data_IF_892891027792
#
_entry.id   IF_892891027792
#
_cell.length_a   1.000
_cell.length_b   1.000
_cell.length_c   1.000
_cell.angle_alpha   90.00
_cell.angle_beta   90.00
_cell.angle_gamma   90.00
#
_symmetry.space_group_name_H-M   'P 1'
#
loop_
_entity.id
_entity.type
_entity.pdbx_description
1 polymer ?
#
# COMPACT_ATOMS: atom_id res chain seq x y z
N UNK A 1 -22.19 53.21 -23.74
CA UNK A 1 -21.33 52.17 -24.10
C UNK A 1 -20.95 51.45 -23.14
N UNK A 2 -21.68 50.20 -23.30
CA UNK A 2 -21.63 49.03 -21.92
C UNK A 2 -20.35 48.39 -22.33
N UNK A 3 -19.13 48.32 -20.77
CA UNK A 3 -18.56 47.23 -20.97
C UNK A 3 -18.33 46.11 -20.76
N UNK A 4 -18.25 44.97 -21.78
CA UNK A 4 -18.36 43.87 -21.36
C UNK A 4 -17.11 43.26 -20.44
N UNK A 5 -17.81 42.88 -19.49
CA UNK A 5 -17.03 41.59 -18.12
C UNK A 5 -16.57 40.71 -18.97
N UNK A 6 -15.18 40.28 -19.22
CA UNK A 6 -14.92 39.39 -19.56
C UNK A 6 -14.76 37.99 -18.48
N UNK A 7 -15.82 37.15 -18.77
CA UNK A 7 -15.43 36.15 -17.55
C UNK A 7 -14.42 35.20 -17.85
N UNK A 8 -13.12 35.07 -17.57
CA UNK A 8 -11.95 34.54 -17.09
C UNK A 8 -12.66 33.08 -16.66
N UNK A 9 -13.10 32.27 -17.40
CA UNK A 9 -13.81 30.63 -17.16
C UNK A 9 -12.46 29.95 -17.19
N UNK A 10 -11.56 29.86 -16.10
CA UNK A 10 -10.69 28.84 -15.92
C UNK A 10 -11.32 27.76 -15.38
N UNK A 11 -10.73 26.44 -16.32
CA UNK A 11 -11.08 25.14 -16.32
C UNK A 11 -10.50 24.35 -15.40
N UNK A 12 -9.75 24.26 -14.34
CA UNK A 12 -8.48 23.46 -13.91
C UNK A 12 -8.72 22.14 -13.56
N UNK A 13 -8.42 21.27 -14.09
CA UNK A 13 -8.15 19.75 -14.25
C UNK A 13 -6.76 19.44 -13.66
N UNK A 14 -6.50 18.83 -12.32
CA UNK A 14 -5.50 18.14 -12.16
C UNK A 14 -5.50 16.65 -12.68
N UNK A 15 -4.67 16.55 -13.54
CA UNK A 15 -4.17 14.89 -13.30
C UNK A 15 -3.67 14.45 -12.49
N UNK A 16 -3.71 13.58 -11.75
CA UNK A 16 -3.10 12.77 -10.93
C UNK A 16 -2.60 11.02 -11.60
N UNK A 17 -1.07 10.61 -11.37
CA UNK A 17 -0.77 9.82 -11.72
C UNK A 17 -0.87 8.70 -10.55
N UNK A 18 -1.43 7.12 -9.90
CA UNK A 18 -0.94 6.59 -8.86
C UNK A 18 -0.17 5.21 -9.52
N UNK A 19 0.33 4.65 -8.59
CA UNK A 19 1.60 3.67 -9.22
C UNK A 19 1.26 2.74 -7.95
N UNK A 20 1.10 1.20 -8.31
CA UNK A 20 1.01 0.37 -7.32
C UNK A 20 2.35 -0.24 -7.34
N UNK A 21 2.74 -0.75 -6.67
CA UNK A 21 4.59 -1.41 -6.64
C UNK A 21 4.79 -2.25 -6.11
N UNK A 22 6.01 -3.23 -6.25
CA UNK A 22 6.57 -4.21 -5.15
C UNK A 22 8.14 -4.04 -5.36
N UNK A 23 8.33 -3.54 -3.75
CA UNK A 23 10.21 -3.74 -3.69
C UNK A 23 10.32 -4.35 -2.91
N UNK A 24 11.22 -5.46 -3.18
CA UNK A 24 11.63 -6.55 -3.24
C UNK A 24 12.96 -6.10 -2.28
N UNK A 25 13.08 -6.79 -1.05
CA UNK A 25 14.65 -5.80 -0.07
C UNK A 25 14.85 -7.23 0.62
N UNK A 26 16.37 -7.25 0.74
CA UNK A 26 16.97 -8.26 1.39
C UNK A 26 16.94 -8.24 2.92
N UNK A 27 16.31 -9.23 3.68
CA UNK A 27 16.20 -8.98 5.30
C UNK A 27 17.70 -8.72 5.91
N UNK A 28 18.88 -8.74 5.17
CA UNK A 28 20.28 -8.79 5.70
C UNK A 28 20.17 -6.76 5.80
N UNK A 29 19.85 -6.37 5.06
CA UNK A 29 19.67 -4.87 4.52
C UNK A 29 18.91 -4.00 5.75
N UNK A 30 17.33 -4.58 6.00
CA UNK A 30 16.96 -4.83 7.12
C UNK A 30 17.80 -4.05 8.53
N UNK A 31 18.17 -5.80 8.59
CA UNK A 31 18.59 -6.22 9.92
C UNK A 31 19.93 -5.36 9.67
N UNK A 32 20.47 -4.74 9.08
CA UNK A 32 21.82 -3.79 9.47
C UNK A 32 21.70 -2.73 9.90
N UNK A 33 20.41 -1.87 9.13
CA UNK A 33 19.59 -0.61 10.10
C UNK A 33 19.46 -0.94 11.60
N UNK A 34 18.76 -2.54 11.67
CA UNK A 34 18.38 -2.57 13.22
C UNK A 34 19.56 -2.61 13.98
N UNK A 35 20.53 -2.91 13.66
CA UNK A 35 21.46 -3.08 15.03
C UNK A 35 22.79 -2.38 14.66
N UNK A 36 22.76 -1.35 13.83
CA UNK A 36 23.48 0.38 13.68
C UNK A 36 22.38 1.25 14.27
N UNK A 37 22.89 1.41 15.77
CA UNK A 37 21.96 2.21 16.47
C UNK A 37 22.67 3.31 15.69
N UNK A 38 22.61 3.70 14.79
CA UNK A 38 23.39 4.88 14.33
C UNK A 38 22.30 5.69 13.73
N UNK A 39 21.86 7.06 13.49
CA UNK A 39 21.12 7.95 13.36
C UNK A 39 20.71 8.66 11.60
N UNK A 40 21.62 7.48 11.05
CA UNK A 40 21.76 7.70 9.89
C UNK A 40 21.72 7.03 8.67
N UNK A 41 21.70 6.06 9.13
CA UNK A 41 21.24 4.21 8.14
C UNK A 41 20.15 4.16 7.59
N UNK A 42 19.94 4.37 5.99
CA UNK A 42 18.91 4.64 5.26
C UNK A 42 19.05 3.78 4.13
N UNK A 43 18.15 2.85 3.77
CA UNK A 43 17.67 1.94 2.66
C UNK A 43 17.00 2.81 1.64
N UNK A 44 18.04 2.57 0.61
CA UNK A 44 17.46 3.47 -0.71
C UNK A 44 16.61 2.36 -1.77
N UNK A 45 15.58 2.70 -2.31
CA UNK A 45 15.25 1.78 -3.16
C UNK A 45 15.93 2.32 -4.73
N UNK A 46 15.64 0.91 -5.33
CA UNK A 46 16.12 1.80 -6.94
C UNK A 46 15.05 2.85 -7.63
N UNK A 47 15.87 3.30 -8.65
CA UNK A 47 15.13 4.94 -9.02
C UNK A 47 14.66 4.37 -10.34
N UNK A 48 13.10 4.98 -9.89
CA UNK A 48 11.89 4.79 -10.86
C UNK A 48 11.36 5.69 -11.57
N UNK A 49 11.25 5.69 -12.61
CA UNK A 49 11.42 6.62 -14.03
C UNK A 49 9.53 6.05 -15.05
N UNK A 50 9.37 7.19 -14.76
CA UNK A 50 7.62 6.99 -15.82
C UNK A 50 8.12 7.16 -17.53
N UNK A 51 7.83 6.15 -17.74
CA UNK A 51 8.76 6.16 -19.74
C UNK A 51 7.71 7.61 -20.23
N UNK A 52 6.21 7.82 -20.06
CA UNK A 52 5.92 8.95 -20.56
C UNK A 52 6.28 10.48 -19.98
N UNK A 53 6.66 10.32 -19.05
CA UNK A 53 7.08 11.30 -18.13
C UNK A 53 8.68 11.34 -17.60
N UNK A 54 9.70 11.66 -18.58
CA UNK A 54 11.13 11.40 -17.92
C UNK A 54 11.80 12.44 -16.98
N UNK A 55 10.82 13.39 -16.38
CA UNK A 55 10.85 14.21 -15.45
C UNK A 55 10.28 13.70 -14.17
N UNK A 56 9.47 13.01 -14.27
CA UNK A 56 8.81 12.09 -13.12
C UNK A 56 10.08 11.10 -12.75
N UNK A 57 10.67 11.25 -11.90
CA UNK A 57 11.48 10.33 -10.77
C UNK A 57 11.55 10.09 -9.70
N UNK A 58 11.55 8.91 -9.28
CA UNK A 58 11.13 8.98 -7.01
C UNK A 58 11.98 7.70 -7.21
N UNK A 59 12.50 7.79 -5.92
CA UNK A 59 12.92 6.70 -5.00
C UNK A 59 12.45 6.29 -3.58
N UNK A 60 12.44 5.34 -2.16
CA UNK A 60 11.72 5.49 -1.56
C UNK A 60 13.10 5.06 -0.74
N UNK A 61 12.91 5.66 0.84
CA UNK A 61 13.90 5.34 1.46
C UNK A 61 13.29 4.85 2.92
N UNK A 62 13.76 3.78 3.27
CA UNK A 62 13.25 3.00 4.80
C UNK A 62 14.11 3.87 5.60
N UNK A 63 14.38 4.06 6.67
CA UNK A 63 14.45 4.50 7.89
C UNK A 63 13.93 4.23 9.34
N UNK A 64 15.06 3.83 10.34
CA UNK A 64 14.59 3.72 11.49
C UNK A 64 14.85 4.92 12.70
N UNK A 65 13.49 4.96 13.01
CA UNK A 65 13.48 5.93 14.02
C UNK A 65 13.33 5.46 15.01
N UNK A 66 13.77 5.62 16.04
CA UNK A 66 13.62 5.31 17.63
C UNK A 66 13.34 3.94 17.84
N UNK A 67 12.53 3.51 17.13
CA UNK A 67 12.31 2.10 17.62
C UNK A 67 11.18 1.53 16.52
N UNK A 68 10.71 2.28 15.19
CA UNK A 68 9.83 1.99 14.29
C UNK A 68 10.27 2.56 13.04
N UNK A 69 10.31 1.75 11.83
CA UNK A 69 10.42 1.80 10.28
C UNK A 69 9.62 2.89 9.86
N UNK A 70 10.11 3.64 9.04
CA UNK A 70 9.27 4.68 8.35
C UNK A 70 9.67 4.41 6.82
N UNK A 71 8.81 5.13 6.21
CA UNK A 71 9.18 4.97 4.41
C UNK A 71 8.77 6.50 4.07
N UNK A 72 9.84 6.88 3.11
CA UNK A 72 9.78 8.30 2.74
C UNK A 72 9.87 8.12 1.35
N UNK A 73 9.35 8.86 0.60
CA UNK A 73 9.13 9.62 -1.10
C UNK A 73 10.20 10.42 -1.27
N UNK A 74 11.20 10.38 -2.25
CA UNK A 74 11.90 11.01 -2.63
C UNK A 74 11.82 11.24 -4.00
N UNK A 75 11.73 12.66 -5.18
CA UNK A 75 11.62 12.82 -6.27
C UNK A 75 11.61 13.77 -6.76
N UNK A 76 11.08 14.06 -7.99
CA UNK A 76 11.56 15.34 -8.75
C UNK A 76 10.63 16.75 -8.47
N UNK A 77 10.96 18.03 -8.40
CA UNK A 77 10.50 18.95 -7.78
C UNK A 77 9.22 19.17 -8.96
N UNK A 78 9.31 18.51 -9.74
CA UNK A 78 8.54 18.89 -10.82
C UNK A 78 6.71 18.55 -10.21
N UNK A 79 7.01 17.21 -9.82
CA UNK A 79 5.85 16.64 -9.27
C UNK A 79 5.47 16.40 -7.95
N UNK A 80 4.34 16.70 -7.04
CA UNK A 80 3.79 16.23 -5.80
C UNK A 80 3.48 15.10 -5.61
N UNK A 81 4.48 14.54 -4.94
CA UNK A 81 4.83 12.88 -4.80
C UNK A 81 4.43 12.92 -3.05
N UNK A 82 2.90 11.90 -3.52
CA UNK A 82 2.54 11.14 -2.20
C UNK A 82 2.80 9.73 -2.11
N UNK A 83 3.39 9.15 -1.12
CA UNK A 83 3.13 7.69 -0.81
C UNK A 83 1.99 7.46 0.30
N UNK A 84 1.00 6.63 -0.51
CA UNK A 84 -0.45 6.55 -0.06
C UNK A 84 -0.42 5.55 1.29
N UNK A 85 -0.05 4.30 0.88
CA UNK A 85 0.85 3.47 1.68
C UNK A 85 1.90 2.69 1.51
N UNK A 86 2.33 1.90 2.60
CA UNK A 86 3.18 0.93 2.43
C UNK A 86 3.09 0.06 3.15
N UNK A 87 3.32 -1.24 2.36
CA UNK A 87 3.29 -2.45 3.62
C UNK A 87 4.48 -3.52 3.18
N UNK A 88 4.84 -4.29 4.46
CA UNK A 88 5.66 -5.29 4.59
C UNK A 88 4.96 -6.59 4.13
N UNK A 89 4.69 -7.15 3.29
CA UNK A 89 4.10 -8.57 3.05
C UNK A 89 4.82 -9.45 3.26
N UNK A 90 4.84 -10.46 4.22
CA UNK A 90 5.68 -11.61 4.46
C UNK A 90 4.76 -13.26 4.79
N UNK A 91 4.70 -14.13 3.59
CA UNK A 91 3.74 -15.05 3.94
C UNK A 91 2.69 -14.23 3.68
N UNK A 92 1.56 -14.89 4.60
CA UNK A 92 0.06 -14.73 4.62
C UNK A 92 -0.14 -13.16 6.12
N UNK A 93 0.76 -12.89 5.94
CA UNK A 93 0.65 -11.73 7.31
C UNK A 93 1.37 -10.32 6.45
N UNK A 94 0.56 -9.25 6.73
CA UNK A 94 0.83 -7.55 6.33
C UNK A 94 0.86 -6.85 7.40
N UNK A 95 2.14 -5.74 7.47
CA UNK A 95 2.59 -5.10 8.49
C UNK A 95 3.04 -3.58 7.81
N UNK A 96 2.28 -2.30 8.82
CA UNK A 96 2.45 -1.31 7.87
C UNK A 96 3.67 -0.29 8.15
N UNK A 97 4.24 0.06 7.02
CA UNK A 97 5.40 0.95 7.67
C UNK A 97 5.23 2.39 7.48
N UNK A 98 4.05 2.38 6.60
CA UNK A 98 3.06 3.73 6.71
C UNK A 98 1.63 3.68 6.61
N UNK A 99 1.24 4.11 7.71
CA UNK A 99 -0.11 3.86 7.98
C UNK A 99 -1.20 4.54 7.21
N UNK A 100 -2.40 3.70 6.48
CA UNK A 100 -3.30 4.15 6.14
C UNK A 100 -4.36 4.30 7.36
N UNK A 101 -5.27 5.29 7.23
CA UNK A 101 -6.27 5.21 8.60
C UNK A 101 -7.51 4.21 8.10
N UNK A 102 -7.93 3.96 7.01
CA UNK A 102 -8.84 2.52 6.74
C UNK A 102 -7.81 1.26 7.22
N UNK A 103 -6.66 1.19 6.93
CA UNK A 103 -6.17 0.21 7.86
C UNK A 103 -5.08 0.12 9.04
N UNK A 104 -5.98 0.93 9.68
CA UNK A 104 -5.47 1.17 11.49
C UNK A 104 -5.52 -0.38 12.15
N UNK A 105 -6.21 -1.54 11.09
CA UNK A 105 -5.88 -2.85 11.97
C UNK A 105 -4.77 -3.66 11.92
N UNK A 106 -3.94 -2.75 10.66
CA UNK A 106 -2.82 -3.59 10.56
C UNK A 106 -1.76 -3.27 11.10
N UNK A 107 -1.01 -4.24 12.01
CA UNK A 107 0.00 -3.99 12.91
C UNK A 107 1.24 -3.21 12.11
N UNK A 108 1.81 -1.92 12.54
CA UNK A 108 2.84 -1.63 12.82
C UNK A 108 4.02 -2.70 12.24
N UNK A 109 5.20 -2.75 11.63
CA UNK A 109 5.91 -3.25 11.39
C UNK A 109 7.52 -3.62 12.21
N UNK A 110 7.71 -4.57 12.65
CA UNK A 110 9.08 -4.56 13.72
C UNK A 110 9.65 -5.69 12.98
N UNK A 111 11.33 -5.59 12.86
CA UNK A 111 11.86 -6.07 12.68
C UNK A 111 11.85 -7.87 12.98
N UNK A 112 10.97 -8.01 14.22
CA UNK A 112 11.72 -9.52 15.11
C UNK A 112 10.22 -10.27 14.62
N UNK A 113 9.49 -9.54 13.52
CA UNK A 113 8.49 -10.41 12.71
C UNK A 113 8.83 -10.91 11.88
N UNK A 114 9.65 -10.93 11.09
CA UNK A 114 10.30 -11.41 10.30
C UNK A 114 11.32 -12.63 10.89
N UNK A 115 10.94 -14.12 10.74
CA UNK A 115 11.52 -14.90 11.34
C UNK A 115 12.25 -15.78 10.47
N UNK A 116 12.03 -16.52 9.09
CA UNK A 116 12.28 -17.14 8.09
C UNK A 116 12.38 -16.53 7.10
N UNK A 117 12.17 -15.01 5.98
CA UNK A 117 12.27 -14.96 4.98
C UNK A 117 13.55 -14.18 4.87
N UNK A 118 14.10 -14.59 3.24
CA UNK A 118 15.58 -13.78 3.00
C UNK A 118 15.42 -12.67 2.43
N UNK A 119 14.14 -12.18 1.49
CA UNK A 119 13.49 -11.07 1.15
C UNK A 119 12.24 -10.95 1.80
N UNK A 120 11.95 -9.80 1.82
CA UNK A 120 10.66 -8.70 2.39
C UNK A 120 10.09 -8.18 0.79
N UNK A 121 9.07 -8.32 0.51
CA UNK A 121 7.99 -7.63 -0.58
C UNK A 121 7.42 -6.72 0.15
N UNK A 122 8.00 -5.32 -0.06
CA UNK A 122 7.38 -4.04 0.30
C UNK A 122 6.24 -3.58 -0.78
N UNK A 123 5.09 -3.56 -0.14
CA UNK A 123 3.89 -3.37 -1.32
C UNK A 123 3.52 -2.01 -1.23
N UNK A 124 3.78 -0.73 -2.01
CA UNK A 124 3.82 0.17 -2.07
C UNK A 124 2.54 1.33 -3.25
N UNK A 125 1.70 2.29 -2.73
CA UNK A 125 1.09 2.86 -3.71
C UNK A 125 1.30 4.30 -3.60
N UNK A 126 1.76 4.90 -4.71
CA UNK A 126 2.57 6.40 -4.94
C UNK A 126 1.29 7.13 -5.95
N UNK A 127 0.82 8.25 -5.53
CA UNK A 127 0.37 8.75 -6.44
C UNK A 127 1.04 10.30 -6.35
N UNK A 128 1.01 10.90 -7.69
CA UNK A 128 2.15 11.65 -8.27
C UNK A 128 1.36 12.89 -9.29
N UNK A 129 1.02 13.81 -8.70
CA UNK A 129 0.71 15.08 -9.39
C UNK A 129 1.49 16.58 -9.89
N UNK A 130 1.28 16.84 -11.30
CA UNK A 130 2.39 17.67 -11.74
C UNK A 130 1.67 18.77 -10.84
N UNK A 131 3.39 19.26 -10.47
CA UNK A 131 3.50 21.03 -9.87
C UNK A 131 3.80 22.47 -10.75
N UNK A 132 2.80 22.80 -10.87
CA UNK A 132 3.03 24.29 -11.80
C UNK A 132 4.53 24.84 -10.86
N UNK A 133 5.78 24.45 -12.00
CA UNK A 133 6.95 25.09 -11.66
C UNK A 133 6.93 26.53 -11.34
N UNK A 134 7.38 26.92 -10.09
CA UNK A 134 7.56 28.51 -9.65
C UNK A 134 8.79 29.15 -10.72
N UNK A 135 8.80 29.48 -11.17
CA UNK A 135 10.23 29.79 -12.00
C UNK A 135 11.98 30.00 -11.39
N UNK A 136 11.54 30.09 -9.76
CA UNK A 136 12.79 30.10 -8.42
C UNK A 136 13.24 28.36 -8.59
N UNK A 137 12.40 27.40 -9.46
CA UNK A 137 13.14 26.50 -8.51
C UNK A 137 14.10 25.57 -9.12
N UNK A 138 15.09 25.66 -8.77
CA UNK A 138 16.92 25.17 -9.02
C UNK A 138 16.35 23.42 -9.17
N UNK A 139 16.45 23.23 -10.31
CA UNK A 139 16.29 21.58 -10.30
C UNK A 139 17.01 21.17 -9.24
N UNK A 140 17.08 20.31 -8.66
CA UNK A 140 17.47 19.20 -7.94
C UNK A 140 17.33 18.05 -8.45
N UNK A 141 18.62 17.69 -9.54
CA UNK A 141 19.15 16.48 -10.20
C UNK A 141 19.03 15.09 -9.21
N UNK A 142 17.84 14.47 -9.84
CA UNK A 142 17.81 13.53 -8.81
C UNK A 142 19.17 12.01 -9.53
N UNK A 143 19.85 11.62 -9.11
CA UNK A 143 21.03 10.93 -9.39
C UNK A 143 21.27 9.90 -8.88
N UNK A 144 21.80 8.62 -9.91
CA UNK A 144 21.54 7.73 -9.69
C UNK A 144 22.75 7.26 -8.90
N UNK A 145 22.32 6.72 -7.40
CA UNK A 145 23.24 6.14 -6.73
C UNK A 145 24.33 4.67 -6.79
N UNK A 146 25.36 5.05 -6.71
CA UNK A 146 26.16 3.55 -6.89
C UNK A 146 25.77 2.46 -6.26
N UNK A 147 25.56 1.26 -7.40
CA UNK A 147 24.40 0.24 -6.87
C UNK A 147 23.04 0.59 -7.03
N UNK A 148 22.65 1.39 -7.31
CA UNK A 148 21.02 1.89 -7.70
C UNK A 148 20.82 1.46 -9.22
N UNK A 149 19.53 0.19 -9.58
CA UNK A 149 19.37 0.37 -11.12
C UNK A 149 18.05 1.44 -11.03
N UNK A 150 18.12 1.57 -12.41
CA UNK A 150 16.95 2.62 -13.03
C UNK A 150 16.06 1.74 -13.64
N UNK A 151 14.89 1.66 -12.93
CA UNK A 151 13.86 1.07 -13.16
C UNK A 151 12.74 1.75 -14.42
N UNK A 152 12.75 1.66 -15.36
CA UNK A 152 11.76 2.44 -16.46
C UNK A 152 10.64 1.77 -16.31
N UNK A 153 9.06 2.34 -15.77
CA UNK A 153 7.95 1.39 -15.97
C UNK A 153 7.04 2.22 -16.79
N UNK A 154 6.28 2.13 -17.79
CA UNK A 154 5.45 2.32 -18.18
C UNK A 154 4.07 2.64 -17.31
N UNK A 155 3.23 3.53 -17.65
CA UNK A 155 1.97 3.56 -16.61
C UNK A 155 1.22 3.31 -17.72
N UNK A 156 0.39 2.08 -17.37
CA UNK A 156 -0.34 1.28 -17.70
C UNK A 156 -1.68 2.56 -17.46
N UNK A 157 -1.98 3.34 -18.54
CA UNK A 157 -3.31 3.93 -18.50
C UNK A 157 -4.19 3.46 -17.75
N UNK A 158 -5.12 3.88 -16.58
CA UNK A 158 -5.79 3.36 -16.41
C UNK A 158 -7.19 2.69 -16.27
N UNK A 159 -7.52 2.55 -17.71
CA UNK A 159 -8.67 2.16 -18.52
C UNK A 159 -8.68 0.95 -19.02
N UNK A 160 -7.68 -0.10 -18.67
CA UNK A 160 -7.92 -1.74 -18.94
C UNK A 160 -8.14 -2.50 -18.05
N UNK A 161 -8.49 -2.05 -16.51
CA UNK A 161 -8.50 -3.62 -16.21
C UNK A 161 -9.73 -4.04 -16.89
N UNK A 162 -9.26 -5.85 -16.80
CA UNK A 162 -10.01 -6.52 -17.66
C UNK A 162 -11.45 -6.51 -17.08
N UNK A 163 -12.25 -6.57 -18.40
CA UNK A 163 -13.89 -6.34 -18.02
C UNK A 163 -14.36 -7.53 -17.21
N UNK A 164 -13.56 -8.61 -16.16
CA UNK A 164 -13.90 -9.15 -15.35
C UNK A 164 -14.03 -8.57 -13.97
N UNK A 165 -13.31 -7.47 -13.96
CA UNK A 165 -13.44 -6.80 -12.64
C UNK A 165 -14.87 -5.76 -13.06
N UNK A 166 -15.64 -6.53 -12.01
CA UNK A 166 -16.73 -5.51 -11.88
C UNK A 166 -17.10 -4.96 -10.96
N UNK A 167 -16.51 -5.34 -9.17
CA UNK A 167 -16.58 -5.13 -8.05
C UNK A 167 -15.67 -4.12 -7.57
N UNK A 168 -16.38 -2.77 -7.51
CA UNK A 168 -16.09 -1.51 -7.16
C UNK A 168 -14.83 -1.34 -6.17
N UNK A 169 -14.72 -2.29 -4.62
CA UNK A 169 -14.26 -1.82 -4.11
C UNK A 169 -12.57 -2.51 -4.40
N UNK A 170 -12.71 -3.82 -5.33
CA UNK A 170 -11.31 -4.35 -5.80
C UNK A 170 -10.92 -3.68 -6.62
N UNK A 171 -12.03 -2.64 -7.48
CA UNK A 171 -11.09 -1.61 -8.81
C UNK A 171 -10.45 -0.65 -8.07
N UNK A 172 -10.88 -0.05 -6.55
CA UNK A 172 -10.71 1.32 -5.89
C UNK A 172 -9.19 0.99 -5.49
N UNK A 173 -9.38 -0.36 -4.39
CA UNK A 173 -8.26 -0.85 -4.43
C UNK A 173 -6.74 -0.99 -5.32
N UNK A 174 -6.79 -1.64 -6.26
CA UNK A 174 -6.33 -1.84 -7.15
C UNK A 174 -5.93 -0.71 -8.15
N UNK A 175 -7.00 0.47 -8.22
CA UNK A 175 -6.71 2.14 -8.92
C UNK A 175 -5.94 2.76 -7.86
N UNK A 176 -6.64 2.93 -6.64
CA UNK A 176 -6.67 4.44 -5.75
C UNK A 176 -5.69 3.77 -4.57
N UNK A 177 -5.93 2.62 -4.21
CA UNK A 177 -5.27 1.95 -2.71
C UNK A 177 -6.15 2.26 -1.89
N UNK A 178 -7.29 2.61 -1.95
CA UNK A 178 -8.20 2.41 -1.04
C UNK A 178 -9.41 1.51 -1.17
N UNK A 179 -10.47 0.90 -0.08
CA UNK A 179 -11.14 0.09 0.37
C UNK A 179 -11.96 0.80 1.03
N UNK A 180 -13.34 1.46 -0.31
CA UNK A 180 -14.16 2.35 0.68
C UNK A 180 -15.12 1.47 1.58
N UNK A 181 -15.23 1.85 3.02
CA UNK A 181 -16.63 1.40 3.69
C UNK A 181 -15.72 -0.11 4.30
N UNK A 182 -14.58 0.07 4.52
CA UNK A 182 -14.21 -1.89 4.64
C UNK A 182 -15.24 -2.09 5.39
N UNK A 183 -15.99 -3.11 5.65
CA UNK A 183 -16.78 -4.22 6.49
C UNK A 183 -16.62 -5.43 6.59
N UNK A 184 -16.93 -6.40 7.46
CA UNK A 184 -16.96 -7.51 7.17
C UNK A 184 -17.44 -8.41 6.30
N UNK A 185 -18.87 -7.96 5.79
CA UNK A 185 -19.63 -8.31 4.21
C UNK A 185 -19.13 -7.62 3.45
N UNK A 186 -17.82 -6.36 3.33
CA UNK A 186 -16.74 -6.08 1.82
C UNK A 186 -16.16 -7.05 2.00
N UNK A 187 -15.24 -7.15 3.03
CA UNK A 187 -14.51 -8.47 3.03
C UNK A 187 -14.65 -9.90 2.56
N UNK A 188 -15.80 -10.38 2.87
CA UNK A 188 -16.36 -11.43 2.58
C UNK A 188 -16.59 -11.35 1.01
N UNK A 189 -17.25 -10.38 0.29
CA UNK A 189 -17.56 -10.21 -0.76
C UNK A 189 -16.07 -9.90 -1.35
N UNK A 190 -14.98 -9.59 -1.47
CA UNK A 190 -14.05 -9.50 -1.91
C UNK A 190 -13.33 -10.87 -1.61
N UNK A 191 -13.14 -11.39 -0.97
CA UNK A 191 -12.76 -13.21 -0.90
C UNK A 191 -13.27 -14.26 -1.34
N UNK A 192 -15.01 -13.80 -2.08
CA UNK A 192 -15.87 -14.69 -2.78
C UNK A 192 -15.19 -14.58 -4.29
N UNK A 193 -14.65 -13.19 -4.52
CA UNK A 193 -14.13 -13.35 -5.93
C UNK A 193 -12.89 -12.97 -5.97
N UNK A 194 -12.36 -13.83 -5.22
CA UNK A 194 -10.37 -13.82 -5.26
C UNK A 194 -9.94 -14.68 -6.45
N UNK A 195 -10.86 -16.00 -7.07
CA UNK A 195 -10.12 -16.41 -8.18
C UNK A 195 -10.01 -15.37 -9.41
N UNK A 196 -11.33 -14.59 -9.60
CA UNK A 196 -11.23 -13.59 -10.82
C UNK A 196 -10.05 -12.75 -10.27
N UNK A 197 -10.06 -12.09 -9.43
CA UNK A 197 -9.35 -10.57 -9.72
C UNK A 197 -7.86 -11.02 -8.65
N UNK A 198 -7.07 -12.15 -8.35
CA UNK A 198 -6.04 -12.58 -7.87
C UNK A 198 -5.25 -11.25 -7.46
N UNK A 199 -6.16 -10.42 -6.13
CA UNK A 199 -4.89 -10.06 -5.96
C UNK A 199 -4.48 -10.00 -4.33
N UNK A 200 -3.62 -11.07 -4.22
CA UNK A 200 -3.18 -11.90 -2.95
C UNK A 200 -3.04 -10.68 -1.95
N UNK A 201 -2.49 -9.66 -2.26
CA UNK A 201 -2.62 -8.52 -0.66
C UNK A 201 -3.67 -8.12 -0.25
N UNK A 202 -4.67 -7.88 -0.92
CA UNK A 202 -5.93 -7.59 -0.49
C UNK A 202 -6.97 -8.90 -0.12
N UNK A 203 -6.05 -10.02 -0.69
CA UNK A 203 -6.45 -11.29 0.36
C UNK A 203 -6.34 -11.29 1.52
N UNK A 204 -4.97 -10.99 1.91
CA UNK A 204 -4.65 -11.31 3.17
C UNK A 204 -5.04 -9.59 3.77
N UNK A 205 -5.27 -8.54 3.58
CA UNK A 205 -5.77 -7.51 4.22
C UNK A 205 -7.61 -7.84 4.78
N UNK A 206 -8.22 -8.23 4.19
CA UNK A 206 -9.31 -9.26 4.21
C UNK A 206 -9.42 -10.09 5.51
N UNK A 207 -8.07 -11.29 4.74
CA UNK A 207 -8.31 -11.92 6.50
C UNK A 207 -8.40 -11.71 7.52
N UNK A 208 -7.03 -10.74 7.71
CA UNK A 208 -6.24 -9.61 8.60
C UNK A 208 -7.82 -8.77 9.32
N UNK A 209 -8.04 -7.70 8.53
CA UNK A 209 -9.51 -7.26 8.88
C UNK A 209 -10.54 -8.24 9.79
N UNK A 210 -10.57 -9.47 9.20
CA UNK A 210 -11.74 -10.23 9.41
C UNK A 210 -11.52 -10.91 11.13
N UNK A 211 -10.20 -11.46 11.19
CA UNK A 211 -9.54 -11.66 12.45
C UNK A 211 -9.70 -10.49 13.75
N UNK A 212 -9.15 -9.64 13.06
CA UNK A 212 -9.76 -8.20 14.24
C UNK A 212 -10.62 -8.02 14.73
N UNK A 213 -11.86 -8.26 13.95
CA UNK A 213 -13.38 -8.19 13.75
C UNK A 213 -13.98 -8.96 14.53
N UNK A 214 -13.37 -10.84 14.85
CA UNK A 214 -14.05 -11.74 15.75
C UNK A 214 -14.82 -11.13 16.80
N UNK A 215 -15.85 -11.09 16.81
CA UNK A 215 -17.03 -10.66 17.88
C UNK A 215 -17.76 -12.00 18.22
N UNK A 216 -18.87 -11.76 19.19
CA UNK A 216 -19.82 -13.26 19.70
C UNK A 216 -21.03 -13.14 18.37
N UNK A 217 -20.88 -11.60 17.86
CA UNK A 217 -22.23 -11.26 16.94
C UNK A 217 -21.73 -11.81 15.37
N UNK A 218 -20.31 -11.34 15.17
CA UNK A 218 -19.60 -11.61 13.80
C UNK A 218 -18.57 -12.88 13.62
N UNK A 219 -18.66 -13.79 14.23
CA UNK A 219 -18.06 -14.94 14.48
C UNK A 219 -18.63 -16.37 13.65
N UNK A 220 -19.98 -16.38 13.48
CA UNK A 220 -20.75 -17.23 12.96
C UNK A 220 -20.43 -17.22 11.10
N UNK A 221 -20.50 -15.78 11.15
CA UNK A 221 -20.43 -14.98 9.83
C UNK A 221 -18.68 -15.22 9.03
N UNK A 222 -17.99 -15.16 9.68
CA UNK A 222 -17.10 -15.11 9.70
C UNK A 222 -16.28 -16.44 9.98
N UNK A 223 -16.78 -17.12 10.38
CA UNK A 223 -16.24 -18.76 10.42
C UNK A 223 -16.68 -19.34 9.47
N UNK A 224 -17.87 -19.06 8.84
CA UNK A 224 -18.55 -19.60 7.56
C UNK A 224 -17.73 -19.01 6.53
N UNK A 225 -17.28 -17.94 5.96
CA UNK A 225 -16.54 -17.15 4.96
C UNK A 225 -14.90 -18.01 5.39
N UNK A 226 -14.37 -18.82 6.86
CA UNK A 226 -13.04 -19.09 6.24
C UNK A 226 -13.35 -20.47 6.18
N UNK A 227 -14.39 -21.33 6.25
CA UNK A 227 -14.61 -22.43 5.77
C UNK A 227 -15.51 -22.50 4.49
N UNK A 228 -16.11 -21.21 3.48
CA UNK A 228 -16.18 -21.36 2.54
C UNK A 228 -15.34 -21.25 1.29
N UNK A 229 -14.67 -20.20 1.56
CA UNK A 229 -13.24 -19.93 0.92
C UNK A 229 -11.27 -20.58 1.66
N UNK A 230 -11.72 -21.45 2.54
CA UNK A 230 -10.52 -22.01 2.66
C UNK A 230 -9.75 -21.41 3.51
N UNK A 231 -9.56 -20.55 4.23
CA UNK A 231 -9.02 -20.16 5.19
C UNK A 231 -8.01 -20.55 6.21
N UNK A 232 -7.89 -21.17 6.46
CA UNK A 232 -7.58 -22.62 8.11
C UNK A 232 -6.86 -21.23 8.66
N UNK A 233 -6.26 -20.59 8.54
CA UNK A 233 -5.71 -20.12 9.31
C UNK A 233 -6.59 -18.98 10.12
N UNK A 234 -7.91 -18.43 9.64
CA UNK A 234 -9.02 -17.54 9.69
C UNK A 234 -9.72 -18.69 11.07
N UNK A 235 -10.07 -19.72 9.93
CA UNK A 235 -10.68 -20.91 10.75
C UNK A 235 -10.27 -21.29 12.45
N UNK A 236 -9.10 -20.88 12.42
CA UNK A 236 -8.37 -21.49 13.91
C UNK A 236 -8.41 -20.27 14.65
N UNK A 237 -8.23 -19.15 14.44
CA UNK A 237 -8.40 -17.92 14.90
C UNK A 237 -10.26 -18.06 15.69
N UNK A 238 -11.01 -18.17 14.55
CA UNK A 238 -12.41 -18.74 15.25
C UNK A 238 -12.39 -19.60 16.34
N UNK A 239 -12.10 -20.90 16.11
CA UNK A 239 -12.05 -21.47 16.72
C UNK A 239 -11.28 -21.25 18.36
N UNK A 240 -10.08 -20.78 18.12
CA UNK A 240 -9.31 -20.61 19.51
C UNK A 240 -10.26 -19.76 20.60
N UNK A 241 -11.07 -18.45 19.44
CA UNK A 241 -11.81 -17.88 20.48
C UNK A 241 -13.51 -18.43 21.02
N UNK A 242 -13.90 -19.60 20.67
CA UNK A 242 -14.52 -20.04 21.12
C UNK A 242 -14.42 -21.31 22.43
N UNK A 243 -12.86 -21.63 22.21
CA UNK A 243 -12.48 -22.49 22.70
C UNK A 243 -11.66 -21.96 24.20
N UNK A 244 -11.47 -21.14 23.90
CA UNK A 244 -11.09 -19.88 25.32
C UNK A 244 -11.92 -19.28 25.86
N UNK A 245 -13.00 -20.04 25.90
CA UNK A 245 -14.53 -19.35 26.25
C UNK A 245 -14.41 -17.28 26.35
N UNK A 246 -14.17 -16.96 24.97
CA UNK A 246 -13.63 -15.66 25.15
C UNK A 246 -15.57 -14.82 24.65
N UNK A 247 -15.92 -15.94 24.11
CA UNK A 247 -17.63 -15.86 24.44
C UNK A 247 -18.34 -16.66 25.16
N UNK A 248 -18.94 -16.12 26.39
CA UNK A 248 -19.84 -16.65 26.74
C UNK A 248 -21.48 -16.21 25.89
N UNK A 249 -21.75 -17.51 25.68
CA UNK A 249 -22.91 -17.62 25.07
C UNK A 249 -23.41 -17.72 26.33
N UNK A 250 -24.54 -16.36 26.16
CA UNK A 250 -25.82 -16.08 27.05
C UNK A 250 -27.14 -16.84 26.28
#
# INVERSE_FOLDING_TARGET
MSSTAVIQNSRFTSVSHNFAFQWILNKKELETISQKNASATTIQSDLYELKAFKDLRFYLEIQLTRRAYSVNIKGSKKWLLKLDYAFVVSKENVFTLKELNQLSFVKNFYFATISEEENVNIHCMVTASPVHPDSTTNEEKLILKEGQKLIDFEGTSCNTLPSTYTYEPVIDFILKGTIPNFTIKSAVNILAGMEEHKCELLKILCVKYLMNNITAESLREILKAAVDYRLPHLERECVNKITSGFFQIK
#
